data_IF_629249465999
#
_entry.id   IF_629249465999
#
_cell.length_a   1.000
_cell.length_b   1.000
_cell.length_c   1.000
_cell.angle_alpha   90.00
_cell.angle_beta   90.00
_cell.angle_gamma   90.00
#
_symmetry.space_group_name_H-M   'P 1'
#
loop_
_entity.id
_entity.type
_entity.pdbx_description
1 polymer ?
#
# COMPACT_ATOMS: atom_id res chain seq x y z
N UNK A 1 1.91 -20.15 47.63
CA UNK A 1 2.15 -19.87 47.08
C UNK A 1 1.98 -19.92 46.80
N UNK A 2 1.52 -19.91 46.45
CA UNK A 2 1.68 -19.75 45.93
C UNK A 2 1.60 -18.48 45.16
N UNK A 3 1.61 -18.97 44.76
CA UNK A 3 1.13 -18.83 43.70
C UNK A 3 1.17 -17.86 43.05
N UNK A 4 0.80 -17.98 43.23
CA UNK A 4 0.58 -17.24 42.63
C UNK A 4 0.95 -16.17 41.50
N UNK A 5 0.95 -16.17 41.80
CA UNK A 5 1.40 -15.68 41.34
C UNK A 5 1.25 -15.46 40.16
N UNK A 6 1.05 -15.60 39.54
CA UNK A 6 0.74 -15.57 38.91
C UNK A 6 0.80 -14.64 38.02
N UNK A 7 0.56 -14.84 38.50
CA UNK A 7 0.25 -14.25 37.30
C UNK A 7 0.71 -13.39 36.66
N UNK A 8 0.73 -13.44 37.21
CA UNK A 8 0.33 -11.84 36.60
C UNK A 8 0.76 -12.52 35.21
N UNK A 9 0.73 -12.34 35.31
CA UNK A 9 1.12 -11.73 34.80
C UNK A 9 1.31 -11.97 33.16
N UNK A 10 1.20 -11.87 33.67
CA UNK A 10 1.02 -11.97 32.32
C UNK A 10 0.53 -11.29 31.31
N UNK A 11 0.33 -10.94 31.70
CA UNK A 11 -0.34 -10.09 31.32
C UNK A 11 -0.03 -9.62 30.50
N UNK A 12 0.17 -9.76 30.64
CA UNK A 12 0.44 -8.24 30.80
C UNK A 12 0.56 -8.57 29.53
N UNK A 13 1.35 -8.13 29.69
CA UNK A 13 1.46 -8.50 28.47
C UNK A 13 1.01 -8.61 27.46
N UNK A 14 0.74 -8.98 27.43
CA UNK A 14 0.02 -9.07 26.35
C UNK A 14 -0.10 -7.83 25.79
N UNK A 15 -0.68 -7.40 26.43
CA UNK A 15 -1.13 -6.45 26.13
C UNK A 15 -0.62 -5.88 25.23
N UNK A 16 0.11 -5.58 25.78
CA UNK A 16 0.86 -4.91 25.44
C UNK A 16 1.09 -5.02 24.10
N UNK A 17 0.87 -5.84 23.47
CA UNK A 17 1.55 -6.05 22.56
C UNK A 17 0.67 -5.59 21.92
N UNK A 18 -0.71 -5.25 22.12
CA UNK A 18 -1.66 -5.43 21.18
C UNK A 18 -1.84 -4.22 20.67
N UNK A 19 -1.05 -3.05 21.68
CA UNK A 19 -0.92 -1.82 21.29
C UNK A 19 -0.37 -1.48 20.00
N UNK A 20 0.36 -2.72 19.66
CA UNK A 20 1.03 -2.05 18.97
C UNK A 20 0.16 -1.77 17.41
N UNK A 21 -0.57 -2.44 17.51
CA UNK A 21 -1.30 -2.70 16.86
C UNK A 21 -1.43 -1.35 16.08
N UNK A 22 -0.98 -0.42 15.83
CA UNK A 22 -1.30 0.68 15.65
C UNK A 22 -1.85 0.52 14.22
N UNK A 23 -2.67 1.19 13.73
CA UNK A 23 -2.74 0.85 12.47
C UNK A 23 -2.19 1.55 11.57
N UNK A 24 -1.00 1.89 11.59
CA UNK A 24 -0.90 2.89 10.60
C UNK A 24 -1.63 2.09 9.47
N UNK A 25 -1.60 2.83 8.20
CA UNK A 25 -1.83 2.41 6.92
C UNK A 25 -0.31 1.63 6.88
N UNK A 26 -0.96 0.29 5.95
CA UNK A 26 -0.66 -0.86 6.02
C UNK A 26 0.32 -0.49 4.50
N UNK A 27 1.55 -1.01 4.03
CA UNK A 27 1.84 -1.16 3.28
C UNK A 27 1.50 -1.48 2.18
N UNK A 28 1.88 -2.05 0.71
CA UNK A 28 1.05 -3.32 -0.25
C UNK A 28 1.67 -4.60 0.46
N UNK A 29 0.52 -5.45 0.15
CA UNK A 29 0.65 -6.90 0.33
C UNK A 29 0.35 -7.75 -0.98
N UNK A 30 0.53 -8.81 -1.20
CA UNK A 30 0.71 -9.54 -2.07
C UNK A 30 -0.71 -10.45 -2.16
N UNK A 31 -1.32 -11.12 -2.72
CA UNK A 31 -2.80 -11.39 -3.25
C UNK A 31 -2.85 -12.20 -4.27
N UNK A 32 -3.23 -13.40 -4.85
CA UNK A 32 -3.43 -13.68 -5.60
C UNK A 32 -2.75 -12.91 -7.04
N UNK A 33 -1.24 -13.03 -6.78
CA UNK A 33 -0.21 -12.85 -8.02
C UNK A 33 0.22 -12.03 -8.02
N UNK A 34 -0.91 -10.32 -7.44
CA UNK A 34 -0.93 -9.07 -7.51
C UNK A 34 -0.54 -8.45 -6.65
N UNK A 35 -0.15 -7.39 -5.78
CA UNK A 35 0.10 -6.13 -5.30
C UNK A 35 -1.11 -5.78 -4.54
N UNK A 36 -2.09 -5.84 -4.14
CA UNK A 36 -3.24 -4.93 -3.37
C UNK A 36 -3.00 -4.16 -2.25
N UNK A 37 -3.78 -3.10 -1.86
CA UNK A 37 -4.04 -2.26 -1.33
C UNK A 37 -4.40 -2.88 -0.05
N UNK A 38 -4.52 -1.84 1.40
CA UNK A 38 -5.09 -2.33 2.70
C UNK A 38 -6.44 -2.44 2.67
N UNK A 39 -6.86 -2.32 1.28
CA UNK A 39 -8.54 -2.52 1.55
C UNK A 39 -8.54 -4.00 0.49
N UNK A 40 -7.89 -4.98 0.15
CA UNK A 40 -7.38 -5.82 -0.65
C UNK A 40 -7.72 -5.94 -2.01
N UNK A 41 -7.74 -4.49 -2.62
CA UNK A 41 -7.83 -4.13 -3.53
C UNK A 41 -6.66 -3.78 -4.72
N UNK A 42 -6.68 -4.34 -6.03
CA UNK A 42 -5.66 -4.10 -6.57
C UNK A 42 -4.68 -3.45 -7.28
N UNK A 43 -3.85 -3.27 -7.27
CA UNK A 43 -2.90 -2.10 -7.33
C UNK A 43 -2.22 -2.23 -8.67
N UNK A 44 -2.07 -1.06 -9.59
CA UNK A 44 -1.34 -1.18 -10.68
C UNK A 44 -0.19 -0.06 -10.93
N UNK A 45 0.32 -0.21 -11.83
CA UNK A 45 1.75 0.14 -12.19
C UNK A 45 1.49 1.29 -13.62
N UNK A 46 1.95 2.45 -14.07
CA UNK A 46 1.47 3.34 -15.14
C UNK A 46 2.90 3.21 -15.69
N UNK A 47 2.53 3.02 -17.10
CA UNK A 47 4.18 2.37 -18.16
C UNK A 47 4.91 3.93 -17.88
N UNK A 48 3.96 5.40 -18.17
CA UNK A 48 5.01 6.65 -18.70
C UNK A 48 5.23 6.99 -17.26
N UNK A 49 5.47 6.42 -15.89
CA UNK A 49 6.16 6.63 -14.73
C UNK A 49 7.33 5.91 -15.22
N UNK A 50 8.54 7.06 -14.17
CA UNK A 50 9.64 6.65 -14.61
C UNK A 50 9.84 5.72 -13.15
N UNK A 51 10.27 4.30 -13.28
CA UNK A 51 10.69 3.93 -11.73
C UNK A 51 11.77 4.64 -11.12
N UNK A 52 11.91 4.68 -10.16
CA UNK A 52 13.00 5.00 -9.16
C UNK A 52 13.62 6.89 -9.08
N UNK A 53 12.26 7.33 -9.94
CA UNK A 53 13.14 9.23 -9.98
C UNK A 53 11.89 9.67 -8.69
N UNK A 54 11.49 8.93 -7.56
CA UNK A 54 10.62 9.38 -6.79
C UNK A 54 9.45 10.37 -7.07
N UNK A 55 9.04 10.36 -8.11
CA UNK A 55 7.94 11.00 -8.63
C UNK A 55 6.42 10.16 -9.58
N UNK A 56 5.34 10.66 -9.68
CA UNK A 56 4.53 10.33 -10.01
C UNK A 56 4.19 11.30 -11.25
N UNK A 57 3.84 10.69 -12.52
CA UNK A 57 3.46 11.15 -13.92
C UNK A 57 1.72 11.40 -13.44
N UNK A 58 1.19 10.39 -13.39
CA UNK A 58 -0.46 10.54 -13.01
C UNK A 58 -1.22 11.81 -12.21
N UNK A 59 -1.62 12.45 -12.63
CA UNK A 59 -2.02 13.07 -11.68
C UNK A 59 -3.30 14.38 -12.31
N UNK A 60 -3.56 14.98 -11.53
CA UNK A 60 -5.84 15.37 -12.41
C UNK A 60 -6.24 14.66 -12.92
N UNK A 61 -6.45 14.65 -13.69
CA UNK A 61 -7.70 13.75 -14.45
C UNK A 61 -7.02 12.38 -14.49
N UNK A 62 -5.93 11.89 -14.64
CA UNK A 62 -4.99 10.79 -14.58
C UNK A 62 -5.83 9.96 -13.08
N UNK A 63 -5.37 11.31 -11.89
CA UNK A 63 -5.56 10.48 -10.85
C UNK A 63 -6.84 10.17 -10.28
N UNK A 64 -7.63 10.90 -10.85
CA UNK A 64 -8.83 10.33 -10.99
C UNK A 64 -9.77 9.35 -10.95
N UNK A 65 -9.26 8.38 -12.32
CA UNK A 65 -9.33 7.36 -12.57
C UNK A 65 -8.78 6.65 -12.09
N UNK A 66 -7.41 6.87 -11.66
CA UNK A 66 -6.37 6.09 -10.98
C UNK A 66 -6.02 6.30 -9.89
N UNK A 67 -6.67 6.28 -8.72
CA UNK A 67 -6.16 6.90 -7.38
C UNK A 67 -5.07 6.55 -6.93
N UNK A 68 -3.96 7.01 -6.73
CA UNK A 68 -2.97 6.57 -5.99
C UNK A 68 -2.64 6.12 -4.56
N UNK A 69 -2.52 4.96 -4.10
CA UNK A 69 -1.91 4.02 -3.42
C UNK A 69 -1.17 5.10 -2.26
N UNK A 70 -2.48 5.91 -0.97
CA UNK A 70 -1.31 6.94 -0.58
C UNK A 70 -0.73 6.44 0.67
N UNK A 71 0.31 7.08 1.18
CA UNK A 71 1.22 6.61 2.21
C UNK A 71 1.12 7.48 3.77
N UNK A 72 1.21 7.80 4.77
CA UNK A 72 1.23 8.44 5.39
C UNK A 72 2.47 9.03 6.17
N UNK A 73 2.02 10.29 6.26
CA UNK A 73 3.76 10.54 6.82
C UNK A 73 3.88 10.09 7.28
N UNK A 74 3.90 8.78 8.53
CA UNK A 74 4.79 8.40 9.57
C UNK A 74 5.07 6.82 8.48
N UNK A 75 4.95 6.96 7.55
CA UNK A 75 5.07 5.64 7.09
C UNK A 75 6.72 5.35 6.48
N UNK A 76 7.16 4.62 6.33
CA UNK A 76 8.35 4.26 5.99
C UNK A 76 9.01 3.41 4.69
N UNK A 77 9.73 3.00 4.32
CA UNK A 77 10.20 2.31 3.25
C UNK A 77 10.68 1.29 4.37
N UNK A 78 10.29 -0.18 2.67
CA UNK A 78 10.62 -1.25 3.64
C UNK A 78 11.02 -2.12 2.36
N UNK A 79 12.12 -2.42 2.40
CA UNK A 79 12.33 -3.86 1.20
C UNK A 79 12.25 -2.86 -0.07
N UNK A 80 11.21 -3.88 -0.77
CA UNK A 80 10.91 -3.32 -2.17
C UNK A 80 10.03 -2.02 -2.47
N UNK A 81 9.35 -1.50 -0.89
CA UNK A 81 8.78 -0.22 -1.17
C UNK A 81 9.05 0.61 -0.58
N UNK A 82 8.93 1.79 -1.73
CA UNK A 82 9.68 2.82 -1.20
C UNK A 82 8.08 4.02 -1.61
N UNK A 83 8.73 5.20 -1.33
CA UNK A 83 7.63 6.31 -0.92
C UNK A 83 8.19 7.21 -1.66
N UNK A 84 6.96 7.85 -2.85
CA UNK A 84 7.75 8.93 -3.40
C UNK A 84 6.32 10.07 -3.00
N UNK A 85 7.37 11.00 -3.33
CA UNK A 85 6.54 12.55 -3.06
C UNK A 85 5.61 12.97 -4.91
N UNK A 86 4.32 13.09 -4.61
CA UNK A 86 3.58 13.65 -5.53
C UNK A 86 3.85 15.41 -5.77
N UNK A 87 3.37 15.36 -7.42
CA UNK A 87 3.21 17.19 -7.63
C UNK A 87 2.66 17.76 -6.50
N UNK A 88 1.45 17.49 -5.64
CA UNK A 88 0.69 18.58 -4.48
C UNK A 88 1.29 17.95 -2.74
N UNK A 89 3.13 17.51 -2.65
CA UNK A 89 3.43 17.42 -2.18
C UNK A 89 3.14 16.08 -1.04
N UNK A 90 1.62 15.26 -1.33
CA UNK A 90 1.21 14.00 -0.25
C UNK A 90 2.29 12.86 -0.67
N UNK A 91 1.89 11.56 -0.44
CA UNK A 91 3.03 10.35 0.00
C UNK A 91 2.33 9.53 -0.79
N UNK A 92 2.99 8.54 -1.93
CA UNK A 92 2.28 7.39 -2.56
C UNK A 92 3.51 6.39 -2.41
N UNK A 93 2.87 5.03 -2.17
CA UNK A 93 3.58 3.74 -2.29
C UNK A 93 3.97 3.40 -3.27
N UNK A 94 5.12 2.70 -3.68
CA UNK A 94 5.94 2.39 -4.90
C UNK A 94 6.39 1.17 -4.56
N UNK A 95 6.42 0.07 -5.73
CA UNK A 95 6.78 -1.24 -5.43
C UNK A 95 8.37 -1.26 -6.40
N UNK A 96 9.11 -1.29 -5.89
CA UNK A 96 10.39 -1.25 -7.06
C UNK A 96 10.94 0.07 -7.82
N UNK A 97 10.18 1.08 -7.13
CA UNK A 97 10.48 2.08 -7.86
C UNK A 97 9.21 2.68 -8.86
N UNK A 98 8.65 1.81 -9.31
CA UNK A 98 7.16 2.28 -9.65
C UNK A 98 6.02 2.23 -8.61
N UNK A 99 5.83 3.65 -8.59
CA UNK A 99 4.47 4.11 -7.82
C UNK A 99 3.24 3.44 -7.83
N UNK A 100 2.68 3.26 -7.32
CA UNK A 100 1.22 2.11 -7.13
C UNK A 100 -0.16 2.83 -7.41
N UNK A 101 -1.50 2.48 -7.65
CA UNK A 101 -2.37 3.20 -8.28
C UNK A 101 -3.68 1.75 -7.90
N UNK A 102 -4.55 2.43 -7.67
CA UNK A 102 -5.67 1.76 -8.07
C UNK A 102 -6.85 2.24 -9.12
N UNK A 103 -7.60 1.41 -9.80
CA UNK A 103 -8.63 1.80 -11.06
C UNK A 103 -9.81 1.59 -10.19
N UNK A 104 -10.65 3.11 -10.66
CA UNK A 104 -11.85 3.46 -10.10
C UNK A 104 -12.85 2.07 -10.10
N UNK A 105 -12.81 1.33 -11.74
CA UNK A 105 -14.06 0.80 -12.30
C UNK A 105 -13.76 -0.73 -11.65
N UNK A 106 -12.43 -1.33 -10.70
CA UNK A 106 -12.63 -2.24 -9.33
C UNK A 106 -13.45 -1.98 -8.40
N UNK A 107 -14.48 -3.25 -8.23
CA UNK A 107 -15.25 -3.17 -6.90
C UNK A 107 -15.30 -3.74 -6.76
N UNK A 108 -14.55 -4.84 -6.24
CA UNK A 108 -14.23 -5.39 -5.09
C UNK A 108 -13.01 -6.31 -5.25
N UNK A 109 -11.77 -6.61 -4.25
CA UNK A 109 -10.98 -7.58 -4.04
C UNK A 109 -10.89 -8.53 -5.05
N UNK A 110 -9.82 -8.61 -5.58
CA UNK A 110 -9.81 -9.48 -7.04
C UNK A 110 -9.23 -9.17 -8.61
N UNK A 111 -10.53 -7.95 -8.62
CA UNK A 111 -10.89 -7.36 -9.61
C UNK A 111 -9.65 -6.93 -10.42
N UNK A 112 -9.38 -7.27 -11.58
CA UNK A 112 -7.98 -6.88 -12.06
C UNK A 112 -8.42 -6.15 -13.50
N UNK A 113 -9.65 -4.90 -13.81
CA UNK A 113 -10.01 -5.06 -14.50
C UNK A 113 -9.38 -3.80 -15.57
N UNK A 114 -8.64 -3.21 -14.59
CA UNK A 114 -7.74 -2.34 -14.77
C UNK A 114 -6.35 -3.01 -15.68
N UNK A 115 -6.12 -3.86 -15.83
CA UNK A 115 -5.19 -5.13 -16.50
C UNK A 115 -5.20 -4.60 -17.54
N UNK A 116 -4.04 -3.47 -18.78
CA UNK A 116 -3.78 -3.52 -19.40
C UNK A 116 -4.79 -2.66 -20.79
N UNK A 117 -5.55 -1.56 -19.61
CA UNK A 117 -6.02 -0.47 -20.31
C UNK A 117 -4.86 0.51 -20.84
N UNK A 118 -5.65 1.17 -22.04
CA UNK A 118 -4.87 1.88 -22.98
C UNK A 118 -3.59 1.65 -23.17
N UNK A 119 -3.01 0.27 -22.97
CA UNK A 119 -1.33 -0.19 -23.25
C UNK A 119 -0.39 0.32 -22.11
N UNK A 120 -1.04 1.48 -21.39
CA UNK A 120 -0.18 1.90 -20.23
C UNK A 120 -0.31 1.47 -19.19
N UNK A 121 -1.65 0.92 -18.56
CA UNK A 121 -1.52 0.28 -16.90
C UNK A 121 -1.53 -1.29 -16.88
N UNK A 122 -0.58 -1.68 -15.78
CA UNK A 122 -0.25 -2.54 -15.71
C UNK A 122 -0.73 -3.16 -14.03
N UNK A 123 -1.20 -4.51 -14.01
CA UNK A 123 -1.28 -5.11 -12.61
C UNK A 123 0.19 -5.14 -12.00
N UNK A 124 -0.01 -4.07 -10.95
CA UNK A 124 1.37 -4.77 -10.01
C UNK A 124 1.58 -5.92 -9.69
N UNK A 125 2.58 -6.61 -9.77
CA UNK A 125 3.59 -7.88 -9.32
C UNK A 125 4.44 -7.80 -7.71
N UNK A 126 4.10 -9.16 -7.20
CA UNK A 126 4.71 -9.24 -5.90
C UNK A 126 6.50 -9.12 -6.31
#
# INVERSE_FOLDING_TARGET
>A
MSPLRMSSVGIAAALLGSLLALPGFAQPKAADGALVGANGMTLYTFDKDTAGNGKSACNGGCATNWPPFMAADSDKPSGDFTIVTRDDGKKQWAAKGWPLYYWVKDTKPGDKTGDGVNGTWKTAKP
#
